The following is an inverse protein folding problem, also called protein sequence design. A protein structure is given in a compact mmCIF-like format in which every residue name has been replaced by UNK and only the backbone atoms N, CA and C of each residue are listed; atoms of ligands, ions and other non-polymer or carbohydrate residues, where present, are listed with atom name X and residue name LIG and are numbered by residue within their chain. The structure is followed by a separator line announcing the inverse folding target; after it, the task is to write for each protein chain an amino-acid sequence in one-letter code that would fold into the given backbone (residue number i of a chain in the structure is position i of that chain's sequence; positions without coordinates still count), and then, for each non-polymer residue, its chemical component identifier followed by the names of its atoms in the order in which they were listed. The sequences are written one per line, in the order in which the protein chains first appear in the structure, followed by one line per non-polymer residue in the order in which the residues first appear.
data_IF_620623826453
#
_entry.id   IF_620623826453
#
_cell.length_a   1.000
_cell.length_b   1.000
_cell.length_c   1.000
_cell.angle_alpha   90.00
_cell.angle_beta   90.00
_cell.angle_gamma   90.00
#
_symmetry.space_group_name_H-M   'P 1'
#
loop_
_entity.id
_entity.type
_entity.pdbx_description
1 polymer ?
#
# COMPACT_ATOMS: atom_id res chain seq x y z
N UNK A 1 -20.48 10.82 11.41
CA UNK A 1 -20.02 10.57 9.74
C UNK A 1 -20.34 8.46 9.87
N UNK A 2 -20.98 7.53 8.97
CA UNK A 2 -20.24 6.46 8.37
C UNK A 2 -20.01 6.24 8.09
N UNK A 3 -18.76 6.04 8.00
CA UNK A 3 -17.88 5.59 6.49
C UNK A 3 -18.46 4.24 5.80
N UNK A 4 -18.54 4.30 4.30
CA UNK A 4 -19.33 3.34 3.99
C UNK A 4 -17.92 2.45 3.64
N UNK A 5 -18.37 0.83 2.72
CA UNK A 5 -17.54 -0.26 2.95
C UNK A 5 -16.84 0.61 1.83
N UNK A 6 -17.03 1.18 0.91
CA UNK A 6 -16.29 2.14 -0.28
C UNK A 6 -15.15 3.19 0.02
N UNK A 7 -15.80 4.42 1.36
CA UNK A 7 -14.81 5.00 1.74
C UNK A 7 -13.28 4.20 2.56
N UNK A 8 -13.98 2.85 3.21
CA UNK A 8 -13.36 2.02 3.84
C UNK A 8 -12.09 1.41 2.97
N UNK A 9 -12.32 0.89 1.72
CA UNK A 9 -11.62 0.28 1.04
C UNK A 9 -10.27 1.68 0.09
N UNK A 10 -11.64 2.85 -0.04
CA UNK A 10 -10.54 3.89 -0.10
C UNK A 10 -9.44 4.47 0.65
N UNK A 11 -9.85 4.28 1.50
CA UNK A 11 -8.66 4.58 2.54
C UNK A 11 -7.45 3.66 2.85
N UNK A 12 -8.07 2.41 3.10
CA UNK A 12 -7.40 1.49 2.90
C UNK A 12 -6.34 1.00 1.50
N UNK A 13 -6.21 1.28 0.16
CA UNK A 13 -5.86 1.57 -1.16
C UNK A 13 -4.59 3.09 -0.70
N UNK A 14 -5.31 4.00 -0.21
CA UNK A 14 -4.74 5.29 -0.24
C UNK A 14 -3.29 4.50 0.87
N UNK A 15 -3.29 4.26 1.95
CA UNK A 15 -2.62 3.29 3.26
C UNK A 15 -1.75 2.84 2.60
N UNK A 16 -2.00 2.02 1.85
CA UNK A 16 -1.07 0.77 1.28
C UNK A 16 -0.35 1.32 0.04
N UNK A 17 -1.12 2.63 -0.90
CA UNK A 17 -0.03 3.00 -1.70
C UNK A 17 1.09 3.82 -1.01
N UNK A 18 1.00 4.87 0.24
CA UNK A 18 1.75 5.57 1.22
C UNK A 18 2.85 4.82 1.55
N UNK A 19 2.55 3.25 2.17
CA UNK A 19 3.18 2.30 2.34
C UNK A 19 4.11 2.12 1.56
N UNK A 20 3.85 1.75 0.11
CA UNK A 20 5.21 1.10 -0.59
C UNK A 20 5.83 2.46 -0.95
N UNK A 21 5.70 3.67 -1.37
CA UNK A 21 6.21 5.00 -1.28
C UNK A 21 7.37 5.26 0.02
N UNK A 22 6.66 4.76 1.23
CA UNK A 22 7.80 4.97 2.47
C UNK A 22 8.44 3.97 2.55
N UNK A 23 8.40 3.18 2.48
CA UNK A 23 9.12 1.71 2.48
C UNK A 23 9.89 1.80 1.40
N UNK A 24 10.05 1.99 0.54
CA UNK A 24 10.49 2.45 -0.77
C UNK A 24 12.19 3.45 -0.31
N UNK A 25 11.16 4.54 0.06
CA UNK A 25 12.16 5.87 0.31
C UNK A 25 13.13 5.42 1.37
N UNK A 26 12.65 4.86 2.53
CA UNK A 26 13.18 4.49 3.75
C UNK A 26 14.42 3.23 3.38
N UNK A 27 14.36 2.59 2.40
CA UNK A 27 15.08 1.22 2.22
C UNK A 27 16.28 1.94 1.21
N UNK A 28 16.71 3.24 0.88
CA UNK A 28 17.67 3.63 -0.08
C UNK A 28 18.30 4.23 0.70
N UNK A 29 17.73 4.52 1.93
CA UNK A 29 18.69 5.52 3.17
C UNK A 29 19.41 4.20 4.72
N UNK A 30 18.75 3.05 4.42
CA UNK A 30 19.67 1.88 5.41
C UNK A 30 20.76 1.66 4.63
N UNK A 31 21.96 1.70 5.87
CA UNK A 31 23.11 0.49 5.07
C UNK A 31 23.21 -0.78 5.48
N UNK A 32 22.64 -1.05 6.80
CA UNK A 32 22.65 -2.47 7.18
C UNK A 32 21.56 -3.28 6.16
N UNK A 33 22.49 -4.21 5.39
CA UNK A 33 21.70 -5.35 4.19
C UNK A 33 20.43 -5.69 4.52
N UNK A 34 20.28 -6.19 5.75
CA UNK A 34 19.19 -7.17 6.22
C UNK A 34 17.83 -6.43 6.21
N UNK A 35 18.03 -5.09 7.36
CA UNK A 35 17.23 -4.03 7.26
C UNK A 35 16.82 -3.14 5.34
N UNK A 36 17.63 -3.51 4.93
CA UNK A 36 17.15 -2.57 3.83
C UNK A 36 16.28 -3.65 2.71
N UNK A 37 16.73 -5.36 2.93
CA UNK A 37 16.08 -6.35 2.17
C UNK A 37 15.03 -6.07 3.16
N UNK A 38 14.61 -6.29 4.42
CA UNK A 38 13.28 -6.17 4.96
C UNK A 38 12.52 -4.99 4.43
N UNK A 39 12.62 -3.83 4.43
CA UNK A 39 11.76 -3.14 3.39
C UNK A 39 11.52 -2.88 2.13
N UNK A 40 12.55 -3.54 1.27
CA UNK A 40 12.52 -3.49 0.54
C UNK A 40 10.77 -4.94 -0.22
N UNK A 41 11.13 -5.77 1.15
CA UNK A 41 10.28 -6.93 1.26
C UNK A 41 8.72 -6.26 1.43
N UNK A 42 8.94 -5.36 2.47
CA UNK A 42 7.53 -4.41 3.12
C UNK A 42 6.68 -3.56 1.96
N UNK A 43 7.76 -2.76 1.04
CA UNK A 43 7.40 -1.72 -0.28
C UNK A 43 6.63 -3.47 -1.03
N UNK A 44 7.23 -4.29 -1.91
CA UNK A 44 6.42 -5.08 -2.58
C UNK A 44 5.24 -5.78 -2.15
N UNK A 45 5.24 -6.36 -0.66
CA UNK A 45 3.86 -6.49 -0.26
C UNK A 45 3.05 -5.72 0.12
N UNK A 46 3.19 -4.19 0.20
CA UNK A 46 2.07 -3.12 0.05
C UNK A 46 1.81 -2.97 -0.71
N UNK A 47 2.67 -2.96 -1.89
CA UNK A 47 2.14 -3.09 -3.64
C UNK A 47 1.42 -3.96 -3.77
N UNK A 48 1.71 -5.36 -3.77
CA UNK A 48 0.25 -6.25 -3.90
C UNK A 48 -0.77 -5.84 -2.95
N UNK A 49 -0.76 -5.30 -1.92
CA UNK A 49 -1.91 -5.46 -1.30
C UNK A 49 -2.87 -3.80 -1.40
N UNK A 50 -2.07 -2.88 -1.83
CA UNK A 50 -2.69 -1.79 -2.71
C UNK A 50 -3.78 -2.31 -4.02
N UNK A 51 -2.55 -3.41 -5.10
CA UNK A 51 -3.40 -3.12 -6.10
C UNK A 51 -4.57 -4.85 -5.96
N UNK A 52 -4.76 -5.17 -4.77
CA UNK A 52 -5.93 -6.25 -4.75
C UNK A 52 -7.08 -5.37 -4.52
N UNK A 53 -6.93 -4.34 -3.25
CA UNK A 53 -7.61 -3.05 -2.85
C UNK A 53 -7.79 -2.48 -4.25
N UNK A 54 -7.13 -2.14 -4.90
CA UNK A 54 -7.54 -0.96 -6.33
C UNK A 54 -8.91 -2.51 -7.31
N UNK A 55 -8.45 -3.49 -7.48
CA UNK A 55 -8.84 -4.24 -8.36
C UNK A 55 -10.31 -4.41 -7.52
N UNK A 56 -10.73 -4.28 -6.42
CA UNK A 56 -11.70 -4.66 -5.64
C UNK A 56 -12.67 -3.64 -5.55
N UNK A 57 -11.84 -2.02 -5.64
CA UNK A 57 -12.73 -0.84 -5.54
C UNK A 57 -13.17 -0.62 -7.40
N UNK A 58 -12.40 -0.83 -8.71
CA UNK A 58 -12.49 -1.09 -9.63
C UNK A 58 -13.88 -2.03 -9.87
N UNK A 59 -13.55 -3.68 -9.27
CA UNK A 59 -14.86 -4.60 -9.67
C UNK A 59 -16.25 -3.92 -9.24
N UNK A 60 -16.25 -2.79 -8.20
CA UNK A 60 -17.60 -2.31 -7.90
C UNK A 60 -17.75 -1.12 -8.37
N UNK A 61 -17.53 -0.41 -9.90
CA UNK A 61 -17.42 0.18 -10.63
C UNK A 61 -16.99 1.77 -10.05
N UNK A 62 -16.05 2.18 -9.11
CA UNK A 62 -15.54 3.06 -8.34
C UNK A 62 -14.33 3.14 -8.66
N UNK A 63 -13.53 4.03 -8.72
CA UNK A 63 -12.05 4.81 -8.70
C UNK A 63 -11.61 4.39 -7.82
N UNK A 64 -10.35 3.93 -7.61
CA UNK A 64 -9.23 3.89 -6.60
C UNK A 64 -9.02 5.00 -6.53
#
# INVERSE_FOLDING_TARGET
MRLSDIDMLQDYEKDTRMAVLAYAAVQTEILDPALRTMMGRAAVESARSQQLVADLILSRGERP
#
